data_IF_419509560084
#
_entry.id   IF_419509560084
#
_cell.length_a   1.000
_cell.length_b   1.000
_cell.length_c   1.000
_cell.angle_alpha   90.00
_cell.angle_beta   90.00
_cell.angle_gamma   90.00
#
_symmetry.space_group_name_H-M   'P 1'
#
loop_
_entity.id
_entity.type
_entity.pdbx_description
1 polymer ?
#
# COMPACT_ATOMS: atom_id res chain seq x y z
N UNK A 1 12.07 -5.75 11.00
CA UNK A 1 12.25 -5.69 9.96
C UNK A 1 11.06 -4.82 9.07
N UNK A 2 11.36 -4.19 7.86
CA UNK A 2 10.71 -3.22 7.80
C UNK A 2 9.80 -3.69 6.62
N UNK A 3 8.85 -3.58 6.60
CA UNK A 3 7.73 -4.10 5.46
C UNK A 3 6.86 -3.57 4.84
N UNK A 4 6.84 -2.97 3.30
CA UNK A 4 5.97 -2.24 3.13
C UNK A 4 5.16 -2.68 2.06
N UNK A 5 3.61 -1.92 2.33
CA UNK A 5 2.19 -2.53 2.09
C UNK A 5 1.87 -1.78 0.91
N UNK A 6 1.37 -2.08 -0.23
CA UNK A 6 0.86 -1.14 -1.29
C UNK A 6 -0.17 -1.83 -1.87
N UNK A 7 -1.45 -0.77 -1.91
CA UNK A 7 -3.33 -1.31 -1.73
C UNK A 7 -3.76 -1.40 -0.32
N UNK A 8 -4.99 -0.82 -0.62
CA UNK A 8 -5.44 -0.78 0.67
C UNK A 8 -7.11 -1.53 0.32
N UNK A 9 -7.46 -2.27 -0.68
CA UNK A 9 -8.81 -2.80 -1.27
C UNK A 9 -9.11 -2.99 0.42
N UNK A 10 -10.59 -3.06 0.51
CA UNK A 10 -11.43 -2.92 1.28
C UNK A 10 -11.02 -3.10 3.28
N UNK A 11 -9.92 -2.08 3.09
CA UNK A 11 -8.72 -1.70 4.38
C UNK A 11 -8.46 -3.14 4.71
N UNK A 12 -8.25 -4.16 4.26
CA UNK A 12 -7.81 -5.26 4.91
C UNK A 12 -5.99 -5.01 4.84
N UNK A 13 -5.57 -4.58 4.17
CA UNK A 13 -3.91 -4.36 3.83
C UNK A 13 -3.81 -3.34 5.06
N UNK A 14 -4.35 -2.29 5.70
CA UNK A 14 -4.72 -1.85 6.64
C UNK A 14 -4.63 -2.35 8.16
N UNK A 15 -5.45 -3.53 8.09
CA UNK A 15 -5.68 -4.51 8.90
C UNK A 15 -3.96 -5.29 9.37
N UNK A 16 -3.83 -5.44 7.75
CA UNK A 16 -2.28 -6.62 8.35
C UNK A 16 -1.32 -5.59 8.35
N UNK A 17 -1.35 -4.04 8.21
CA UNK A 17 -0.18 -3.48 8.74
C UNK A 17 -0.54 -2.94 10.03
N UNK A 18 -1.40 -2.76 11.02
CA UNK A 18 -1.67 -3.10 12.28
C UNK A 18 -1.21 -4.07 13.36
N UNK A 19 -1.96 -5.30 12.04
CA UNK A 19 -1.06 -6.76 12.79
C UNK A 19 0.64 -7.07 12.98
N UNK A 20 0.73 -6.45 11.96
CA UNK A 20 2.48 -6.73 12.00
C UNK A 20 3.42 -5.64 12.79
N UNK A 21 2.55 -4.22 12.59
CA UNK A 21 3.15 -3.24 13.40
C UNK A 21 3.02 -3.69 15.46
N UNK A 22 1.92 -4.34 15.49
CA UNK A 22 1.77 -4.93 17.02
C UNK A 22 2.62 -5.76 17.38
N UNK A 23 3.45 -6.96 16.45
CA UNK A 23 4.02 -7.84 16.15
C UNK A 23 5.55 -7.19 16.49
N UNK A 24 5.57 -6.29 16.44
CA UNK A 24 7.21 -5.62 16.33
C UNK A 24 7.82 -4.75 15.09
N UNK A 25 6.95 -5.24 13.79
CA UNK A 25 7.40 -4.82 12.72
C UNK A 25 7.56 -3.29 12.24
N UNK A 26 8.57 -2.89 11.81
CA UNK A 26 8.36 -1.27 10.77
C UNK A 26 7.51 -1.79 9.85
N UNK A 27 6.05 -0.95 9.36
CA UNK A 27 5.76 -0.77 8.63
C UNK A 27 5.07 -0.39 7.90
N UNK A 28 5.44 -0.16 6.43
CA UNK A 28 4.60 1.59 5.86
C UNK A 28 3.73 1.13 4.84
N UNK A 29 2.62 1.63 4.76
CA UNK A 29 1.65 1.36 4.06
C UNK A 29 1.35 2.46 2.98
N UNK A 30 1.32 2.16 1.26
CA UNK A 30 0.49 3.32 0.49
C UNK A 30 -0.48 2.71 0.22
N UNK A 31 -1.07 4.28 0.28
CA UNK A 31 -3.12 3.90 -0.18
C UNK A 31 -3.09 4.69 -1.53
N UNK A 32 -3.83 3.96 -2.50
CA UNK A 32 -3.38 3.93 -3.49
C UNK A 32 -5.21 3.94 -4.52
N UNK A 33 -6.08 4.36 -3.32
CA UNK A 33 -7.64 4.43 -3.63
C UNK A 33 -8.18 5.99 -3.22
N UNK A 34 -8.80 6.30 -3.48
CA UNK A 34 -9.85 7.58 -3.43
C UNK A 34 -11.42 7.23 -3.20
N UNK A 35 -11.53 5.53 -3.19
CA UNK A 35 -12.83 5.11 -2.92
C UNK A 35 -12.83 5.16 -1.90
N UNK A 36 -13.88 5.80 -0.78
CA UNK A 36 -14.57 6.25 0.07
C UNK A 36 -14.07 4.57 1.12
N UNK A 37 -14.55 3.74 0.66
CA UNK A 37 -14.96 2.23 0.95
C UNK A 37 -12.95 1.57 0.96
N UNK A 38 -12.18 1.94 0.35
CA UNK A 38 -10.56 1.79 0.30
C UNK A 38 -9.96 2.34 1.52
N UNK A 39 -10.59 3.94 1.68
CA UNK A 39 -9.70 4.86 2.61
C UNK A 39 -9.83 4.41 3.74
N UNK A 40 -8.94 4.59 5.16
CA UNK A 40 -8.30 3.98 6.26
C UNK A 40 -9.50 5.03 7.16
N UNK A 41 -9.96 6.47 7.16
CA UNK A 41 -10.52 7.00 7.57
C UNK A 41 -12.17 6.74 7.43
N UNK A 42 -12.71 5.93 6.40
CA UNK A 42 -13.79 4.66 7.08
C UNK A 42 -14.15 3.99 7.75
N UNK A 43 -12.93 3.26 8.24
CA UNK A 43 -13.09 2.32 9.43
C UNK A 43 -12.33 3.13 10.45
N UNK A 44 -11.37 3.98 10.46
CA UNK A 44 -10.90 4.84 11.58
C UNK A 44 -11.25 6.22 10.91
N UNK A 45 -12.02 7.25 12.09
CA UNK A 45 -12.53 8.72 11.63
C UNK A 45 -11.56 9.19 12.18
N UNK A 46 -10.97 8.79 13.16
CA UNK A 46 -9.89 9.56 13.69
C UNK A 46 -8.63 10.16 12.94
N UNK A 47 -8.51 9.12 11.77
CA UNK A 47 -7.78 9.79 10.27
C UNK A 47 -7.89 10.12 9.38
N UNK A 48 -9.01 10.88 9.68
CA UNK A 48 -9.44 12.03 8.76
C UNK A 48 -9.02 13.76 9.05
N UNK A 49 -8.23 13.70 10.14
CA UNK A 49 -7.59 14.64 10.53
C UNK A 49 -5.97 14.43 9.96
N UNK A 50 -5.45 13.61 9.25
CA UNK A 50 -4.46 13.16 9.21
C UNK A 50 -3.83 12.00 8.95
N UNK A 51 -3.00 11.54 8.48
CA UNK A 51 -2.17 9.89 8.34
C UNK A 51 -0.35 10.23 9.12
N UNK A 52 -0.84 9.18 10.44
CA UNK A 52 0.90 9.19 10.99
C UNK A 52 1.62 9.06 9.32
N UNK A 53 2.93 8.98 10.20
CA UNK A 53 4.01 8.74 9.38
C UNK A 53 3.98 7.35 8.23
N UNK A 54 3.71 6.42 8.88
CA UNK A 54 4.04 5.39 8.87
C UNK A 54 2.41 5.03 7.47
N UNK A 55 1.48 5.65 7.32
CA UNK A 55 0.63 5.67 5.79
C UNK A 55 0.92 6.66 4.75
N UNK A 56 1.33 6.58 3.78
CA UNK A 56 1.34 7.24 2.17
C UNK A 56 0.29 7.33 1.71
N UNK A 57 -0.29 8.30 1.54
CA UNK A 57 -1.31 8.66 0.49
C UNK A 57 -0.87 9.23 -0.78
N UNK A 58 -1.38 8.26 -1.47
CA UNK A 58 -0.69 7.83 -2.99
C UNK A 58 -2.14 8.03 -3.95
N UNK A 59 -3.30 8.10 -3.40
CA UNK A 59 -4.33 7.92 -3.77
C UNK A 59 -4.59 9.71 -5.03
N UNK A 60 -3.80 10.52 -5.22
CA UNK A 60 -3.78 11.78 -5.85
C UNK A 60 -2.70 10.93 -7.52
N UNK A 61 -2.43 10.07 -7.17
CA UNK A 61 -1.89 9.44 -8.70
C UNK A 61 -3.04 7.94 -9.23
N UNK A 62 -3.08 8.34 -10.55
CA UNK A 62 -3.85 7.57 -10.98
C UNK A 62 -3.27 6.62 -11.62
N UNK A 63 -4.47 5.06 -11.82
CA UNK A 63 -4.39 3.81 -11.70
C UNK A 63 -3.14 3.92 -12.39
N UNK A 64 -3.65 4.01 -13.88
CA UNK A 64 -2.83 4.03 -15.46
C UNK A 64 -1.25 4.19 -14.73
N UNK A 65 -1.29 5.37 -14.00
CA UNK A 65 0.36 6.18 -13.80
C UNK A 65 1.08 4.86 -12.82
N UNK A 66 0.59 3.83 -12.43
CA UNK A 66 1.51 2.45 -11.86
C UNK A 66 1.38 1.28 -12.53
N UNK A 67 0.35 0.94 -13.38
CA UNK A 67 0.24 0.18 -14.54
C UNK A 67 1.05 0.08 -15.43
N UNK A 68 1.58 1.37 -15.81
CA UNK A 68 2.63 2.19 -16.81
C UNK A 68 3.66 2.57 -16.32
N UNK A 69 4.25 2.18 -15.12
CA UNK A 69 5.43 3.13 -14.68
C UNK A 69 5.99 4.14 -14.45
N UNK A 70 4.96 4.99 -15.02
CA UNK A 70 5.58 6.76 -15.12
C UNK A 70 6.13 7.30 -14.17
N UNK A 71 7.42 7.86 -14.24
CA UNK A 71 7.71 8.66 -13.79
C UNK A 71 6.90 9.24 -12.02
N UNK A 72 5.77 9.75 -12.74
CA UNK A 72 4.72 9.90 -11.54
C UNK A 72 4.91 9.25 -10.10
N UNK A 73 5.48 8.13 -10.22
CA UNK A 73 5.23 6.94 -9.27
C UNK A 73 6.47 7.33 -8.32
N UNK A 74 7.56 7.77 -8.87
CA UNK A 74 8.80 7.76 -8.32
C UNK A 74 9.18 7.34 -7.09
N UNK A 75 8.43 8.63 -6.22
CA UNK A 75 8.47 8.63 -4.78
C UNK A 75 8.58 7.05 -4.12
N UNK A 76 7.12 6.83 -4.71
CA UNK A 76 6.37 5.39 -4.31
C UNK A 76 7.04 4.65 -4.36
N UNK A 77 7.89 4.36 -5.77
CA UNK A 77 8.62 3.36 -6.23
C UNK A 77 9.74 3.25 -5.20
N UNK A 78 10.54 4.30 -5.00
CA UNK A 78 11.79 4.64 -4.02
C UNK A 78 11.61 4.09 -2.91
N UNK A 79 10.16 4.36 -2.34
CA UNK A 79 9.63 3.33 -0.94
C UNK A 79 9.46 2.25 -1.02
N UNK A 80 9.14 1.34 -2.47
CA UNK A 80 9.11 0.23 -2.18
C UNK A 80 10.04 -0.34 -2.24
N UNK A 81 11.27 -0.14 -3.30
CA UNK A 81 12.14 -0.58 -3.89
C UNK A 81 13.52 -0.45 -2.75
N UNK A 82 13.74 0.36 -2.24
CA UNK A 82 14.73 0.62 -1.63
C UNK A 82 15.33 0.88 0.25
N UNK A 83 13.67 0.97 0.60
CA UNK A 83 13.77 1.20 2.37
C UNK A 83 12.93 -0.24 2.34
N UNK A 84 12.57 -1.70 2.10
CA UNK A 84 11.65 -2.39 2.59
C UNK A 84 12.54 -3.80 2.58
N UNK A 85 12.75 -4.74 3.74
CA UNK A 85 13.15 -6.11 3.39
C UNK A 85 12.02 -7.22 2.59
N UNK A 86 10.81 -6.78 2.82
CA UNK A 86 9.88 -7.62 2.01
C UNK A 86 8.56 -6.86 1.18
N UNK A 87 7.92 -6.90 0.79
CA UNK A 87 7.00 -6.19 0.12
C UNK A 87 5.30 -7.34 0.12
N UNK A 88 4.02 -6.78 0.40
CA UNK A 88 3.00 -7.31 0.36
C UNK A 88 2.35 -6.27 -0.38
N UNK A 89 1.53 -6.56 -1.93
CA UNK A 89 1.20 -6.04 -3.17
C UNK A 89 -0.69 -6.65 -3.14
N UNK A 90 -1.04 -5.37 -3.28
CA UNK A 90 -2.75 -5.32 -3.27
C UNK A 90 -3.45 -5.03 -4.13
N UNK A 91 -4.28 -5.23 -4.77
CA UNK A 91 -4.68 -4.15 -6.09
C UNK A 91 -3.88 -4.36 -6.84
N UNK A 92 -3.65 -3.10 -8.22
CA UNK A 92 -2.58 -3.04 -9.27
C UNK A 92 -0.95 -3.06 -8.63
N UNK A 93 -1.07 -3.79 -6.92
CA UNK A 93 0.53 -3.63 -6.38
C UNK A 93 1.23 -4.64 -7.14
N UNK A 94 0.47 -6.16 -7.86
CA UNK A 94 1.55 -6.89 -8.75
C UNK A 94 1.65 -6.51 -9.68
N UNK A 95 1.30 -5.44 -10.53
CA UNK A 95 2.06 -4.94 -12.01
C UNK A 95 3.47 -4.11 -11.11
N UNK A 96 3.51 -3.65 -10.19
CA UNK A 96 4.46 -3.58 -10.07
C UNK A 96 5.65 -4.28 -9.33
N UNK A 97 5.80 -5.79 -9.36
CA UNK A 97 6.78 -6.81 -9.12
C UNK A 97 7.72 -6.55 -10.16
N UNK A 98 7.50 -6.43 -11.12
CA UNK A 98 9.44 -6.07 -11.48
C UNK A 98 10.68 -5.07 -11.27
N UNK A 99 9.42 -4.07 -10.40
CA UNK A 99 10.38 -2.99 -9.32
C UNK A 99 11.25 -3.22 -8.33
N UNK A 100 10.66 -4.46 -8.16
CA UNK A 100 10.25 -4.87 -6.48
C UNK A 100 11.94 -5.68 -6.50
N UNK A 101 13.34 -5.09 -5.48
CA UNK A 101 14.38 -5.56 -5.48
C UNK A 101 14.02 -6.60 -4.40
N UNK A 102 13.15 -7.17 -3.60
CA UNK A 102 13.44 -7.59 -2.45
C UNK A 102 11.62 -9.22 -2.22
N UNK A 103 11.76 -9.88 -1.55
CA UNK A 103 10.81 -10.46 -1.48
C UNK A 103 9.59 -9.93 -1.44
N UNK A 104 8.81 -10.36 -2.49
CA UNK A 104 7.07 -9.70 -2.52
C UNK A 104 6.35 -10.78 -2.47
N UNK A 105 4.65 -10.33 -1.75
CA UNK A 105 3.69 -11.21 -1.93
C UNK A 105 2.59 -10.60 -2.36
N UNK A 106 1.33 -11.38 -3.07
CA UNK A 106 0.69 -10.80 -3.77
C UNK A 106 -0.36 -10.95 -3.30
N UNK A 107 -1.12 -9.88 -2.60
CA UNK A 107 -2.47 -10.12 -1.64
C UNK A 107 -3.40 -9.72 -2.16
N UNK A 108 -4.32 -11.26 -2.43
CA UNK A 108 -5.40 -10.77 -3.18
C UNK A 108 -6.92 -10.90 -2.20
N UNK A 109 -7.74 -9.75 -2.28
CA UNK A 109 -9.25 -9.81 -1.43
C UNK A 109 -10.10 -10.74 -2.24
N UNK A 110 -10.70 -10.44 -1.84
CA UNK A 110 -12.23 -11.08 -2.62
C UNK A 110 -12.65 -10.64 -4.12
N UNK A 111 -12.34 -9.53 -3.60
CA UNK A 111 -12.71 -8.68 -5.04
C UNK A 111 -11.74 -8.07 -6.14
N UNK A 112 -10.66 -8.86 -6.03
CA UNK A 112 -9.69 -8.92 -6.47
C UNK A 112 -10.13 -10.44 -7.45
N UNK A 113 -10.80 -11.13 -7.15
CA UNK A 113 -11.52 -12.41 -8.04
C UNK A 113 -13.21 -12.22 -8.73
N UNK A 114 -13.11 -11.43 -9.03
CA UNK A 114 -14.80 -10.76 -9.40
C UNK A 114 -14.58 -9.94 -10.54
#
# INVERSE_FOLDING_TARGET
>A
MKIGIFGNTNNYPLLLALGLRRLGHDVVLAVNSRERLHRPESRWPALATGYPDWILDCAALDEEAFLSGTPAIGDVLNFLTHQTDGLVLNHVGPSLLEYCAGPAVSLMTGSDLT
#
